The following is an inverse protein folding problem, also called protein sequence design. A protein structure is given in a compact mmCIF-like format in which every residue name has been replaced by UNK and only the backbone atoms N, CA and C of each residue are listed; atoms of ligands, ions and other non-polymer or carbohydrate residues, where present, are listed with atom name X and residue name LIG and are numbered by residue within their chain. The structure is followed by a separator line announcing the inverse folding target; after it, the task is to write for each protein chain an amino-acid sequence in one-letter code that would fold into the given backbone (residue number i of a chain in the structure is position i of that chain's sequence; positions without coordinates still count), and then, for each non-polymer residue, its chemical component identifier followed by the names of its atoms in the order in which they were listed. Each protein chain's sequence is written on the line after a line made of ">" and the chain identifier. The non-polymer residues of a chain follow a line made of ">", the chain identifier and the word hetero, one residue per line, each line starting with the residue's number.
data_IF_277685274778
#
_entry.id   IF_277685274778
#
_cell.length_a   1.000
_cell.length_b   1.000
_cell.length_c   1.000
_cell.angle_alpha   90.00
_cell.angle_beta   90.00
_cell.angle_gamma   90.00
#
_symmetry.space_group_name_H-M   'P 1'
#
loop_
_entity.id
_entity.type
_entity.pdbx_description
1 polymer ?
#
# COMPACT_ATOMS: atom_id res chain seq x y z
N UNK A 1 10.21 14.07 14.75
CA UNK A 1 9.77 13.90 13.22
C UNK A 1 8.46 14.02 12.68
N UNK A 2 7.09 14.23 14.47
CA UNK A 2 5.98 13.98 14.14
C UNK A 2 5.60 16.16 12.95
N UNK A 3 6.85 16.74 13.89
CA UNK A 3 6.48 17.91 13.54
C UNK A 3 6.68 18.26 12.08
N UNK A 4 7.25 17.66 11.44
CA UNK A 4 7.30 17.55 10.11
C UNK A 4 6.24 16.75 9.12
N UNK A 5 5.96 15.95 9.21
CA UNK A 5 4.56 15.58 8.87
C UNK A 5 3.64 15.86 9.17
N UNK A 6 2.77 16.89 10.33
CA UNK A 6 2.06 17.98 10.32
C UNK A 6 2.43 18.75 9.41
N UNK A 7 3.50 19.76 9.27
CA UNK A 7 3.50 20.72 8.32
C UNK A 7 3.51 20.31 7.25
N UNK A 8 4.06 19.09 6.22
CA UNK A 8 3.69 18.83 5.16
C UNK A 8 2.32 18.33 4.91
N UNK A 9 1.55 18.03 6.02
CA UNK A 9 0.09 17.52 5.58
C UNK A 9 -0.30 19.28 5.29
N UNK A 10 0.27 19.92 6.27
CA UNK A 10 -0.87 21.70 6.09
C UNK A 10 -0.74 22.09 4.95
N UNK A 11 0.39 21.85 4.06
CA UNK A 11 0.86 22.67 2.59
C UNK A 11 0.40 21.94 1.59
N UNK A 12 0.65 20.71 1.82
CA UNK A 12 -0.51 19.74 0.62
C UNK A 12 -1.87 19.79 0.85
N UNK A 13 -2.53 19.82 1.85
CA UNK A 13 -4.06 20.78 2.24
C UNK A 13 -3.83 22.04 1.68
N UNK A 14 -3.37 22.87 2.41
CA UNK A 14 -3.50 24.31 1.63
C UNK A 14 -3.59 24.77 -0.08
N UNK A 15 -2.58 23.64 -0.61
CA UNK A 15 -2.37 23.37 -2.51
C UNK A 15 -3.92 23.04 -2.77
N UNK A 16 -3.75 21.70 -2.46
CA UNK A 16 -5.51 21.47 -3.38
C UNK A 16 -6.42 21.76 -2.80
N UNK A 17 -6.82 22.76 -1.38
CA UNK A 17 -7.77 24.10 -1.33
C UNK A 17 -7.94 24.87 -2.16
N UNK A 18 -6.61 25.42 -2.50
CA UNK A 18 -6.67 26.87 -3.44
C UNK A 18 -6.80 26.52 -4.99
N UNK A 19 -6.12 24.93 -4.92
CA UNK A 19 -6.25 24.52 -6.17
C UNK A 19 -8.04 24.64 -6.64
N UNK A 20 -8.51 23.89 -5.77
CA UNK A 20 -10.01 23.50 -5.92
C UNK A 20 -10.79 25.36 -5.70
N UNK A 21 -10.44 26.31 -5.46
CA UNK A 21 -11.17 27.71 -5.14
C UNK A 21 -10.71 27.89 -6.37
N UNK A 22 -9.66 27.76 -6.91
CA UNK A 22 -9.25 28.41 -8.28
C UNK A 22 -10.33 27.91 -9.19
N UNK A 23 -9.83 26.60 -9.31
CA UNK A 23 -10.86 26.02 -10.17
C UNK A 23 -12.33 26.24 -10.38
N UNK A 24 -13.20 26.21 -9.30
CA UNK A 24 -14.77 26.28 -8.72
C UNK A 24 -14.64 27.70 -9.33
N UNK A 25 -14.07 28.52 -8.89
CA UNK A 25 -14.40 29.93 -9.13
C UNK A 25 -14.44 30.38 -11.11
N UNK A 26 -13.08 29.98 -11.74
CA UNK A 26 -13.17 30.32 -13.33
C UNK A 26 -14.43 29.20 -13.63
N UNK A 27 -14.93 28.19 -12.98
CA UNK A 27 -16.28 27.42 -13.57
C UNK A 27 -17.50 28.06 -13.05
N UNK A 28 -17.74 28.75 -12.25
CA UNK A 28 -18.26 29.36 -11.63
C UNK A 28 -18.86 31.01 -13.04
N UNK A 29 -17.76 31.68 -13.16
CA UNK A 29 -17.67 32.42 -14.05
C UNK A 29 -17.97 32.34 -15.58
N UNK A 30 -17.79 31.28 -16.08
CA UNK A 30 -17.86 30.69 -17.63
C UNK A 30 -19.63 30.47 -17.23
N UNK A 31 -19.46 29.83 -16.29
CA UNK A 31 -21.27 29.39 -16.30
C UNK A 31 -22.25 30.60 -16.09
N UNK A 32 -21.40 31.75 -15.85
CA UNK A 32 -22.45 33.27 -15.54
C UNK A 32 -21.85 34.01 -16.80
N UNK A 33 -21.54 33.12 -18.01
CA UNK A 33 -21.60 34.20 -19.18
C UNK A 33 -20.61 35.47 -19.03
N UNK A 34 -19.47 35.08 -17.89
CA UNK A 34 -18.39 35.85 -17.30
C UNK A 34 -18.57 37.47 -17.44
N UNK A 35 -19.98 37.93 -17.08
CA UNK A 35 -20.62 39.03 -16.55
C UNK A 35 -19.85 39.45 -15.27
N UNK A 36 -18.99 40.89 -15.41
CA UNK A 36 -18.41 41.44 -14.39
C UNK A 36 -19.00 41.99 -12.96
N UNK A 37 -20.29 41.76 -12.68
CA UNK A 37 -20.96 41.54 -11.47
C UNK A 37 -21.02 40.00 -11.27
N UNK A 38 -20.99 39.16 -11.47
CA UNK A 38 -20.93 37.36 -11.29
C UNK A 38 -19.47 37.34 -10.77
N UNK A 39 -18.66 38.32 -10.45
CA UNK A 39 -17.29 37.74 -10.37
C UNK A 39 -16.83 38.22 -8.54
N UNK A 40 -17.70 38.92 -7.60
CA UNK A 40 -17.89 38.55 -6.14
C UNK A 40 -18.64 37.23 -5.89
N UNK A 41 -19.33 36.58 -7.04
CA UNK A 41 -19.97 35.61 -5.94
C UNK A 41 -19.18 34.32 -6.77
N UNK A 42 -19.13 34.45 -7.91
CA UNK A 42 -18.10 33.50 -8.53
C UNK A 42 -16.63 33.19 -7.69
N UNK A 43 -16.22 33.81 -6.91
CA UNK A 43 -14.98 34.03 -5.80
C UNK A 43 -15.68 33.85 -4.35
N UNK A 44 -16.99 33.83 -4.36
CA UNK A 44 -17.79 33.61 -2.91
C UNK A 44 -17.44 32.08 -3.09
N UNK A 45 -18.34 31.48 -4.17
CA UNK A 45 -18.26 30.32 -4.36
C UNK A 45 -17.08 29.19 -4.46
N UNK A 46 -16.12 29.97 -5.28
CA UNK A 46 -14.75 29.19 -5.26
C UNK A 46 -14.53 29.14 -3.58
N UNK A 47 -13.60 30.20 -2.59
CA UNK A 47 -13.41 30.43 -1.44
C UNK A 47 -14.30 29.51 -0.85
N UNK A 48 -15.56 29.11 -0.74
CA UNK A 48 -16.21 28.27 0.33
C UNK A 48 -15.79 26.68 -0.77
N UNK A 49 -15.70 26.69 -1.72
CA UNK A 49 -15.20 25.12 -2.42
C UNK A 49 -13.71 24.68 -1.61
N UNK A 50 -13.11 25.92 -2.25
CA UNK A 50 -11.43 25.74 -1.30
C UNK A 50 -11.49 25.19 0.41
N UNK A 51 -12.34 25.83 0.91
CA UNK A 51 -12.07 25.94 2.53
C UNK A 51 -12.41 24.59 2.90
N UNK A 52 -13.75 24.15 2.17
CA UNK A 52 -14.19 22.72 2.50
C UNK A 52 -13.27 22.01 1.94
N UNK A 53 -12.91 22.10 1.25
CA UNK A 53 -11.59 20.95 0.14
C UNK A 53 -10.81 21.16 1.42
N UNK A 54 -9.91 22.23 1.71
CA UNK A 54 -8.73 22.04 2.36
C UNK A 54 -9.06 21.52 3.75
N UNK A 55 -10.33 21.59 4.43
CA UNK A 55 -10.51 21.31 5.51
C UNK A 55 -10.61 19.73 5.67
N UNK A 56 -11.40 18.90 4.91
CA UNK A 56 -11.66 17.41 4.66
C UNK A 56 -10.51 16.72 4.46
N UNK A 57 -9.57 17.29 3.24
CA UNK A 57 -8.06 16.62 3.39
C UNK A 57 -7.42 17.21 4.48
N UNK A 58 -7.17 18.00 5.01
CA UNK A 58 -6.61 18.04 6.51
C UNK A 58 -7.08 16.84 7.90
N UNK A 59 -8.08 17.04 7.68
CA UNK A 59 -8.97 16.23 8.47
C UNK A 59 -8.59 14.53 8.36
N UNK A 60 -8.40 14.21 6.76
CA UNK A 60 -8.36 12.76 6.48
C UNK A 60 -6.90 12.51 6.90
N UNK A 61 -5.72 13.50 6.45
CA UNK A 61 -4.07 13.07 6.91
C UNK A 61 -4.08 13.34 8.05
N UNK A 62 -4.62 13.90 8.86
CA UNK A 62 -4.31 14.24 10.10
C UNK A 62 -4.88 12.78 11.03
N UNK A 63 -6.05 12.35 10.72
CA UNK A 63 -6.68 10.99 10.75
C UNK A 63 -5.83 9.71 10.52
N UNK A 64 -5.11 9.82 9.56
CA UNK A 64 -3.94 8.62 8.57
C UNK A 64 -2.68 9.21 9.66
N UNK A 65 -2.08 10.58 9.93
CA UNK A 65 -1.08 10.62 10.80
C UNK A 65 -1.18 9.94 12.02
N UNK A 66 -2.56 10.21 12.74
CA UNK A 66 -2.86 10.12 13.84
C UNK A 66 -2.88 8.36 13.70
N UNK A 67 -3.58 7.90 13.05
CA UNK A 67 -3.42 5.54 12.97
C UNK A 67 -1.93 5.45 12.71
N UNK A 68 -1.28 6.01 11.83
CA UNK A 68 0.47 5.40 12.17
C UNK A 68 0.96 6.02 13.33
N UNK A 69 0.99 7.02 14.11
CA UNK A 69 1.60 7.22 15.07
C UNK A 69 0.59 6.14 16.57
N UNK A 70 -0.51 5.66 16.11
CA UNK A 70 -0.41 4.85 17.31
C UNK A 70 -0.66 3.17 16.90
N UNK A 71 0.30 3.17 15.56
CA UNK A 71 1.13 2.02 15.01
C UNK A 71 2.57 1.95 15.03
N UNK A 72 3.30 2.18 16.55
CA UNK A 72 4.38 2.17 16.73
C UNK A 72 5.34 0.85 16.58
N UNK A 73 4.34 -0.13 16.16
CA UNK A 73 4.85 -1.45 15.85
C UNK A 73 5.81 -1.50 15.03
N UNK A 74 6.11 -0.23 13.95
CA UNK A 74 6.85 -0.41 12.70
C UNK A 74 8.30 -0.14 12.77
N UNK A 75 9.02 0.13 13.93
CA UNK A 75 10.32 0.19 13.61
C UNK A 75 11.01 -0.54 15.03
N UNK A 76 10.63 -0.69 16.32
CA UNK A 76 10.94 -1.96 17.75
C UNK A 76 10.13 -2.91 16.88
N UNK A 77 9.28 -3.27 16.56
CA UNK A 77 8.46 -4.91 16.52
C UNK A 77 9.53 -5.25 15.06
N UNK A 78 10.44 -4.53 13.95
CA UNK A 78 10.67 -4.82 12.72
C UNK A 78 11.73 -5.88 13.43
N UNK A 79 12.65 -5.24 14.98
CA UNK A 79 13.90 -5.76 15.35
C UNK A 79 13.47 -7.08 16.10
N UNK A 80 12.64 -6.82 17.26
CA UNK A 80 11.91 -7.80 18.03
C UNK A 80 11.72 -9.06 17.04
N UNK A 81 10.80 -8.69 15.96
CA UNK A 81 10.25 -9.61 14.69
C UNK A 81 11.35 -10.51 14.18
N UNK A 82 12.51 -9.35 14.00
CA UNK A 82 13.68 -10.31 13.47
C UNK A 82 14.82 -11.02 14.78
N UNK A 83 14.64 -10.79 16.00
CA UNK A 83 15.02 -11.53 16.90
C UNK A 83 14.06 -12.82 16.73
N UNK A 84 13.25 -12.54 16.80
CA UNK A 84 11.90 -13.78 16.48
C UNK A 84 12.35 -14.80 15.28
N UNK A 85 12.54 -14.15 14.37
CA UNK A 85 12.65 -15.18 13.08
C UNK A 85 14.69 -15.67 13.26
N UNK A 86 15.14 -14.85 14.09
CA UNK A 86 16.07 -15.99 14.21
C UNK A 86 16.19 -17.01 14.85
N UNK A 87 15.74 -17.01 15.95
CA UNK A 87 15.25 -18.32 16.61
C UNK A 87 14.39 -19.25 15.63
N UNK A 88 13.36 -18.62 15.78
CA UNK A 88 12.50 -19.69 14.73
C UNK A 88 13.32 -20.30 13.06
N UNK A 89 14.29 -19.67 12.79
CA UNK A 89 14.95 -20.40 12.14
C UNK A 89 16.66 -21.40 12.62
N UNK A 90 16.80 -20.42 13.83
CA UNK A 90 17.88 -21.55 14.33
C UNK A 90 17.09 -23.21 14.56
N UNK A 91 15.81 -23.07 15.29
CA UNK A 91 15.37 -24.20 15.62
C UNK A 91 14.87 -25.28 13.84
N UNK A 92 15.02 -24.35 12.76
CA UNK A 92 14.96 -25.00 11.80
C UNK A 92 16.25 -25.72 11.18
N UNK A 93 17.61 -25.07 11.67
CA UNK A 93 18.55 -25.45 11.15
C UNK A 93 19.19 -26.30 11.80
N UNK A 94 18.42 -26.28 13.06
CA UNK A 94 19.43 -27.68 14.32
C UNK A 94 18.39 -28.68 14.40
N UNK A 95 17.42 -29.13 13.49
CA UNK A 95 16.62 -29.82 13.17
C UNK A 95 16.82 -30.28 11.49
N UNK A 96 17.36 -29.45 10.99
CA UNK A 96 17.66 -30.62 9.94
C UNK A 96 19.26 -30.73 9.61
N UNK A 97 20.02 -30.49 10.61
CA UNK A 97 21.03 -31.47 10.63
C UNK A 97 21.95 -30.39 9.83
N UNK A 98 22.12 -29.09 9.67
CA UNK A 98 21.93 -27.98 8.88
C UNK A 98 23.13 -27.17 9.28
N UNK A 99 23.25 -27.03 10.93
CA UNK A 99 24.01 -25.91 11.98
C UNK A 99 25.90 -26.40 11.43
N UNK A 100 25.64 -27.84 10.86
CA UNK A 100 27.19 -28.38 11.40
C UNK A 100 28.48 -28.38 9.57
N UNK A 101 26.87 -28.24 8.68
CA UNK A 101 27.29 -28.22 7.33
C UNK A 101 27.98 -26.80 6.73
N UNK A 102 27.32 -25.64 6.88
CA UNK A 102 27.21 -24.40 6.49
C UNK A 102 27.88 -23.28 7.76
N UNK A 103 28.80 -22.57 7.43
CA UNK A 103 28.51 -21.45 8.44
C UNK A 103 27.38 -20.53 7.88
N UNK A 104 26.23 -20.67 8.17
CA UNK A 104 25.08 -19.73 8.28
C UNK A 104 24.38 -19.59 9.58
N UNK A 105 25.18 -18.35 9.60
CA UNK A 105 24.85 -17.65 11.09
C UNK A 105 23.12 -16.33 11.19
N UNK A 106 21.88 -17.22 11.36
CA UNK A 106 20.93 -16.21 11.20
C UNK A 106 21.03 -14.66 11.84
N UNK A 107 21.92 -14.38 12.91
CA UNK A 107 22.23 -13.40 13.06
C UNK A 107 22.94 -12.26 11.76
N UNK A 108 23.72 -12.68 11.83
CA UNK A 108 24.36 -12.16 10.52
C UNK A 108 23.54 -12.25 9.04
N UNK A 109 23.12 -13.07 8.85
CA UNK A 109 21.70 -13.41 7.64
C UNK A 109 20.64 -12.82 7.98
N UNK A 110 19.99 -12.40 9.08
CA UNK A 110 19.09 -12.04 9.18
C UNK A 110 18.94 -10.25 9.57
N UNK A 111 18.76 -9.30 8.58
CA UNK A 111 19.13 -7.99 9.08
C UNK A 111 17.95 -7.23 8.62
N UNK A 112 17.72 -5.72 8.97
CA UNK A 112 16.88 -4.68 8.58
C UNK A 112 17.60 -4.10 8.18
N UNK A 113 17.49 -3.66 6.66
CA UNK A 113 18.33 -2.88 6.02
C UNK A 113 16.70 -1.84 5.81
N UNK A 114 17.51 -0.49 5.94
CA UNK A 114 16.28 0.69 5.28
C UNK A 114 15.13 0.16 5.61
N UNK A 115 14.98 -0.11 6.83
CA UNK A 115 13.40 -0.90 7.26
C UNK A 115 12.57 -2.19 7.09
N UNK A 116 13.65 -2.49 5.94
CA UNK A 116 12.62 -3.61 5.58
C UNK A 116 13.11 -5.27 5.90
N UNK A 117 13.09 -5.80 6.74
CA UNK A 117 13.51 -7.02 7.11
C UNK A 117 13.77 -8.27 6.03
N UNK A 118 15.05 -8.23 5.56
CA UNK A 118 16.15 -9.40 5.05
C UNK A 118 16.65 -10.48 4.89
N UNK A 119 16.27 -11.64 4.95
CA UNK A 119 16.22 -12.42 5.08
C UNK A 119 17.31 -13.44 3.86
N UNK A 120 18.91 -13.75 4.23
CA UNK A 120 20.04 -13.79 3.08
C UNK A 120 19.61 -15.82 3.08
N UNK A 121 19.39 -16.29 1.94
CA UNK A 121 19.28 -17.83 1.92
C UNK A 121 20.84 -18.27 1.08
N UNK A 122 21.82 -17.30 1.32
CA UNK A 122 22.67 -17.59 0.74
C UNK A 122 24.09 -18.21 1.45
N UNK A 123 24.50 -19.89 0.72
CA UNK A 123 24.76 -20.98 2.16
C UNK A 123 23.84 -21.88 2.50
N UNK A 124 22.54 -21.96 2.23
CA UNK A 124 21.91 -22.73 2.58
C UNK A 124 21.62 -23.86 1.53
N UNK A 125 21.62 -25.07 1.66
CA UNK A 125 21.20 -26.20 0.63
C UNK A 125 19.29 -26.03 0.34
N UNK A 126 19.13 -26.30 -0.81
CA UNK A 126 17.96 -25.89 -1.05
C UNK A 126 16.69 -26.94 -0.03
N UNK A 127 16.92 -28.00 0.22
CA UNK A 127 16.07 -28.38 1.31
C UNK A 127 15.93 -27.18 2.58
N UNK A 128 16.82 -27.24 3.11
CA UNK A 128 16.89 -26.17 4.58
C UNK A 128 16.06 -24.61 4.28
N UNK A 129 16.94 -24.19 3.14
CA UNK A 129 16.41 -22.85 2.44
C UNK A 129 14.50 -23.15 2.38
N UNK A 130 14.12 -24.10 1.75
CA UNK A 130 12.52 -24.74 1.43
C UNK A 130 11.71 -24.33 3.02
N UNK A 131 12.54 -25.22 3.80
CA UNK A 131 11.85 -25.40 5.23
C UNK A 131 12.14 -23.92 5.89
N UNK A 132 13.25 -23.27 5.91
CA UNK A 132 13.28 -21.96 6.69
C UNK A 132 12.30 -20.83 6.17
N UNK A 133 11.77 -20.73 4.29
CA UNK A 133 10.57 -20.34 4.30
C UNK A 133 9.16 -20.83 4.33
N UNK A 134 9.47 -22.22 4.54
CA UNK A 134 8.01 -22.17 5.42
C UNK A 134 7.69 -21.75 6.65
N UNK A 135 8.91 -22.00 7.03
CA UNK A 135 8.72 -21.13 8.95
C UNK A 135 8.26 -19.75 8.96
N UNK A 136 9.13 -19.14 7.81
CA UNK A 136 8.90 -17.91 7.58
C UNK A 136 7.40 -17.45 7.40
N UNK A 137 6.77 -18.11 5.84
CA UNK A 137 5.23 -18.20 5.96
C UNK A 137 4.36 -18.78 7.28
N UNK A 138 4.56 -19.67 7.74
CA UNK A 138 3.65 -20.53 8.93
C UNK A 138 3.21 -18.87 9.90
N UNK A 139 4.55 -18.32 10.10
CA UNK A 139 4.73 -17.17 10.98
C UNK A 139 4.41 -15.57 10.29
N UNK A 140 3.54 -15.90 9.68
CA UNK A 140 3.30 -14.45 8.45
C UNK A 140 2.53 -13.28 9.04
N UNK A 141 1.49 -13.79 10.06
CA UNK A 141 0.59 -12.83 11.00
C UNK A 141 1.59 -11.70 11.70
N UNK A 142 3.20 -12.28 12.20
CA UNK A 142 3.94 -11.33 12.72
C UNK A 142 4.75 -10.43 11.79
N UNK A 143 4.82 -11.35 10.57
CA UNK A 143 6.01 -10.25 9.29
C UNK A 143 5.16 -9.53 8.27
N UNK A 144 5.97 -8.26 8.29
CA UNK A 144 5.36 -7.18 7.48
C UNK A 144 6.07 -7.47 5.83
N UNK A 145 6.58 -6.39 5.57
CA UNK A 145 7.48 -6.53 4.02
C UNK A 145 8.84 -7.09 4.35
N UNK A 146 8.96 -8.07 3.84
CA UNK A 146 9.93 -9.15 3.56
C UNK A 146 11.07 -9.59 2.58
N UNK A 147 12.06 -8.84 2.44
CA UNK A 147 13.24 -9.38 1.04
C UNK A 147 13.82 -10.92 1.55
N UNK A 148 13.71 -11.52 0.78
CA UNK A 148 14.73 -12.63 0.52
C UNK A 148 15.67 -12.55 -0.79
N UNK A 149 16.56 -12.80 0.07
CA UNK A 149 17.85 -12.86 -1.22
C UNK A 149 17.82 -14.23 -1.11
N UNK A 150 18.01 -14.84 -2.68
CA UNK A 150 18.10 -16.02 -3.19
C UNK A 150 19.53 -16.44 -3.77
N UNK A 151 19.94 -15.72 -4.40
CA UNK A 151 20.79 -15.51 -4.88
C UNK A 151 22.02 -14.13 -5.10
N UNK A 152 22.96 -14.27 -5.48
CA UNK A 152 24.29 -12.80 -5.73
C UNK A 152 23.88 -12.61 -6.91
N UNK A 153 23.18 -11.11 -7.12
CA UNK A 153 23.64 -10.18 -8.60
C UNK A 153 25.05 -10.14 -8.51
N UNK A 154 26.01 -9.88 -7.92
CA UNK A 154 27.31 -10.12 -7.74
C UNK A 154 28.21 -11.16 -7.19
N UNK A 155 29.00 -11.53 -7.71
CA UNK A 155 30.07 -12.30 -7.12
C UNK A 155 30.87 -12.16 -6.08
N UNK A 156 30.46 -11.90 -4.97
CA UNK A 156 31.33 -12.28 -3.52
C UNK A 156 31.95 -13.03 -3.56
N UNK A 157 33.32 -12.87 -3.73
CA UNK A 157 34.14 -13.89 -3.57
C UNK A 157 34.63 -14.79 -2.33
N UNK A 158 33.88 -15.93 -2.51
CA UNK A 158 34.01 -16.25 -0.77
C UNK A 158 32.78 -17.23 -0.37
N UNK A 159 31.48 -16.89 -0.77
CA UNK A 159 30.33 -17.45 -0.78
C UNK A 159 29.46 -18.09 -1.95
N UNK A 160 29.63 -19.57 -1.30
CA UNK A 160 29.08 -20.36 -2.88
C UNK A 160 27.24 -20.67 -2.63
N UNK A 161 26.58 -19.93 -3.85
CA UNK A 161 25.28 -20.22 -3.89
C UNK A 161 25.34 -21.02 -4.75
N UNK A 162 24.47 -21.82 -3.91
CA UNK A 162 23.36 -23.25 -5.00
C UNK A 162 22.57 -22.85 -5.88
N UNK A 163 22.84 -23.18 -7.19
CA UNK A 163 22.31 -22.96 -8.59
C UNK A 163 20.55 -23.43 -8.37
N UNK A 164 20.40 -24.63 -7.24
CA UNK A 164 18.87 -24.95 -6.96
C UNK A 164 18.46 -24.41 -5.68
N UNK A 165 18.23 -23.54 -4.74
CA UNK A 165 18.01 -22.82 -3.90
C UNK A 165 16.50 -22.01 -4.53
N UNK A 166 16.83 -21.03 -5.23
CA UNK A 166 15.82 -19.89 -6.37
C UNK A 166 14.86 -20.88 -6.79
N UNK A 167 14.59 -21.83 -7.26
CA UNK A 167 13.68 -22.67 -7.90
C UNK A 167 13.15 -23.42 -7.02
N UNK A 168 13.19 -23.98 -6.17
CA UNK A 168 13.00 -24.82 -4.98
C UNK A 168 11.94 -23.71 -4.19
N UNK A 169 12.47 -22.39 -3.71
CA UNK A 169 12.04 -21.42 -2.78
C UNK A 169 10.78 -20.74 -3.69
N UNK A 170 10.81 -20.55 -4.94
CA UNK A 170 9.82 -19.38 -5.47
C UNK A 170 8.68 -20.97 -5.70
N UNK A 171 9.10 -21.98 -6.21
CA UNK A 171 8.16 -22.92 -6.23
C UNK A 171 7.39 -23.06 -4.87
N UNK A 172 7.99 -23.07 -3.75
CA UNK A 172 7.23 -23.31 -2.58
C UNK A 172 6.16 -22.10 -2.02
N UNK A 173 7.17 -20.82 -2.55
CA UNK A 173 6.74 -19.23 -2.29
C UNK A 173 5.05 -19.88 -3.51
N UNK A 174 5.65 -20.03 -4.29
CA UNK A 174 3.92 -19.72 -5.19
C UNK A 174 2.94 -20.99 -4.57
N UNK A 175 2.90 -21.88 -4.02
CA UNK A 175 1.89 -22.91 -3.26
C UNK A 175 1.48 -22.29 -2.02
N UNK A 176 2.21 -21.96 -1.30
CA UNK A 176 1.85 -20.76 -0.52
C UNK A 176 1.23 -19.30 -0.08
N UNK A 177 1.43 -18.93 -1.53
CA UNK A 177 1.03 -17.45 -1.38
C UNK A 177 -0.37 -17.26 -1.59
N UNK A 178 -1.08 -18.03 -2.16
CA UNK A 178 -2.13 -18.29 -2.12
C UNK A 178 -2.52 -18.08 -1.11
N UNK A 179 -2.42 -18.93 -0.05
CA UNK A 179 -2.98 -19.02 1.66
C UNK A 179 -2.27 -18.02 2.14
N UNK A 180 -1.01 -17.72 1.93
CA UNK A 180 0.01 -16.43 2.84
C UNK A 180 -0.87 -14.75 2.62
N UNK A 181 -1.73 -14.85 1.47
CA UNK A 181 -1.99 -13.77 0.90
C UNK A 181 -0.57 -12.53 0.74
N UNK A 182 0.19 -12.94 -0.09
CA UNK A 182 1.49 -12.31 -0.26
C UNK A 182 1.51 -11.77 -1.62
N UNK A 183 1.59 -10.82 -1.93
CA UNK A 183 2.56 -10.38 -3.13
C UNK A 183 3.90 -10.83 -3.45
N UNK A 184 4.07 -11.15 -4.56
CA UNK A 184 5.81 -12.21 -4.39
C UNK A 184 5.84 -11.24 -5.49
N UNK A 185 6.85 -10.32 -5.13
CA UNK A 185 7.64 -9.51 -6.05
C UNK A 185 9.58 -10.07 -6.58
N UNK A 186 9.62 -10.83 -7.98
CA UNK A 186 10.61 -11.14 -8.61
C UNK A 186 11.59 -10.08 -8.68
N UNK A 187 12.86 -10.31 -7.99
CA UNK A 187 14.15 -9.57 -8.95
C UNK A 187 14.83 -10.96 -9.21
N UNK A 188 16.04 -10.23 -10.09
CA UNK A 188 17.17 -10.46 -10.29
C UNK A 188 17.96 -11.96 -9.17
N UNK A 189 18.25 -11.24 -7.89
CA UNK A 189 18.93 -11.73 -7.22
C UNK A 189 18.35 -12.19 -5.96
N UNK A 190 17.01 -11.68 -5.62
CA UNK A 190 15.89 -11.38 -4.34
C UNK A 190 14.17 -10.91 -4.93
N UNK A 191 13.54 -12.00 -3.92
CA UNK A 191 12.26 -11.99 -3.82
C UNK A 191 11.78 -11.28 -2.80
N UNK A 192 10.95 -10.47 -3.20
CA UNK A 192 10.25 -9.52 -2.10
C UNK A 192 9.08 -9.71 -1.95
N UNK A 193 8.48 -10.19 -0.77
CA UNK A 193 7.51 -10.24 -0.19
C UNK A 193 6.45 -8.97 0.52
N UNK A 194 5.54 -9.28 -0.25
CA UNK A 194 4.68 -7.73 0.71
C UNK A 194 3.04 -8.47 0.83
N UNK A 195 2.82 -8.34 2.04
CA UNK A 195 1.32 -8.63 3.07
C UNK A 195 0.43 -7.88 1.92
N UNK A 196 -0.42 -8.90 1.32
CA UNK A 196 -1.56 -8.12 0.90
C UNK A 196 -2.52 -8.02 2.12
N UNK A 197 -2.50 -6.69 2.55
CA UNK A 197 -2.98 -6.45 3.49
C UNK A 197 -4.69 -6.81 3.80
N UNK A 198 -5.21 -7.07 4.98
CA UNK A 198 -6.11 -7.81 5.23
C UNK A 198 -7.22 -6.95 4.53
N UNK A 199 -8.30 -8.30 4.18
CA UNK A 199 -9.54 -7.67 2.71
C UNK A 199 -10.41 -7.29 3.91
N UNK A 200 -10.96 -6.23 3.37
CA UNK A 200 -12.14 -5.55 4.19
C UNK A 200 -13.27 -6.16 4.42
N UNK A 201 -13.35 -6.41 6.03
CA UNK A 201 -14.58 -7.05 6.37
C UNK A 201 -15.91 -6.73 5.60
N UNK A 202 -17.02 -7.50 5.56
CA UNK A 202 -18.51 -6.74 4.41
C UNK A 202 -18.66 -5.78 5.07
N UNK A 203 -18.98 -5.73 6.71
CA UNK A 203 -19.32 -4.58 7.16
C UNK A 203 -18.51 -3.19 7.12
N UNK A 204 -17.60 -3.19 6.58
CA UNK A 204 -16.71 -2.24 6.13
C UNK A 204 -16.10 -2.00 4.43
N UNK A 205 -17.02 -2.98 3.74
CA UNK A 205 -17.23 -2.28 2.35
C UNK A 205 -18.39 -1.58 2.15
N UNK A 206 -19.94 -2.29 2.97
CA UNK A 206 -20.71 -1.54 2.91
C UNK A 206 -21.14 -0.18 3.50
N UNK A 207 -20.36 0.30 4.40
CA UNK A 207 -19.94 1.48 5.32
C UNK A 207 -19.01 2.06 3.85
N UNK A 208 -18.45 1.61 3.65
CA UNK A 208 -17.60 2.68 2.62
C UNK A 208 -18.26 2.64 1.41
N UNK A 209 -19.44 1.79 0.97
CA UNK A 209 -19.89 2.60 -0.10
C UNK A 209 -21.39 3.02 0.07
N UNK A 210 -21.74 3.23 1.09
CA UNK A 210 -23.01 4.28 1.89
C UNK A 210 -21.93 5.40 1.97
N UNK A 211 -20.40 5.41 1.93
CA UNK A 211 -19.96 7.29 2.32
C UNK A 211 -19.92 7.14 0.91
N UNK A 212 -18.80 6.63 0.09
CA UNK A 212 -18.23 7.16 -1.10
C UNK A 212 -19.08 7.19 -2.59
N UNK A 213 -20.17 6.13 -2.16
CA UNK A 213 -21.17 5.65 -3.04
C UNK A 213 -21.95 7.14 -4.09
N UNK A 214 -22.53 7.95 -3.27
CA UNK A 214 -23.73 8.74 -3.26
C UNK A 214 -22.70 9.95 -3.79
N UNK A 215 -22.09 10.31 -3.61
CA UNK A 215 -20.81 11.71 -4.20
C UNK A 215 -19.99 10.98 -5.49
N UNK A 216 -19.83 10.09 -5.61
CA UNK A 216 -18.74 9.61 -6.66
C UNK A 216 -19.81 9.39 -8.04
N UNK A 217 -21.04 8.95 -7.65
CA UNK A 217 -22.28 8.41 -8.50
C UNK A 217 -22.84 9.94 -9.12
N UNK A 218 -22.59 10.81 -8.20
CA UNK A 218 -23.36 12.10 -8.26
C UNK A 218 -22.58 12.65 -9.33
N UNK A 219 -21.28 12.93 -8.92
CA UNK A 219 -19.92 13.99 -9.89
C UNK A 219 -19.85 12.89 -11.11
N UNK A 220 -20.25 11.80 -11.16
CA UNK A 220 -19.49 11.34 -12.88
C UNK A 220 -21.38 11.51 -13.55
N UNK A 221 -22.61 10.98 -12.77
CA UNK A 221 -23.60 11.19 -13.31
C UNK A 221 -23.11 12.62 -13.73
N UNK A 222 -23.04 14.01 -13.68
CA UNK A 222 -23.12 15.26 -13.99
C UNK A 222 -22.56 15.69 -15.16
N UNK A 223 -20.98 15.07 -14.70
CA UNK A 223 -19.98 15.21 -15.58
C UNK A 223 -19.87 14.13 -17.18
N UNK A 224 -20.39 12.44 -16.74
CA UNK A 224 -20.75 12.33 -18.41
C UNK A 224 -22.36 12.76 -18.92
N UNK A 225 -23.02 13.36 -17.91
CA UNK A 225 -24.20 14.04 -18.80
C UNK A 225 -23.99 15.34 -19.65
N UNK A 226 -22.85 16.05 -18.94
CA UNK A 226 -22.43 16.75 -19.93
C UNK A 226 -21.32 17.32 -20.67
N UNK A 227 -20.94 15.96 -20.64
CA UNK A 227 -19.61 15.16 -21.68
C UNK A 227 -20.77 15.03 -23.11
N UNK A 228 -21.69 14.53 -22.93
CA UNK A 228 -22.43 13.57 -24.11
C UNK A 228 -23.72 14.79 -24.95
N UNK A 229 -23.27 15.92 -24.17
CA UNK A 229 -24.49 17.01 -24.78
C UNK A 229 -25.98 16.91 -25.07
N UNK A 230 -26.18 17.65 -25.37
CA UNK A 230 -27.55 17.76 -25.71
C UNK A 230 -28.51 16.38 -26.28
N UNK A 231 -27.92 16.01 -27.43
CA UNK A 231 -28.59 14.95 -27.66
C UNK A 231 -28.16 13.31 -27.34
N UNK A 232 -27.41 13.34 -25.94
CA UNK A 232 -26.88 12.11 -25.43
C UNK A 232 -27.13 12.24 -23.96
N UNK A 233 -27.50 13.53 -23.21
CA UNK A 233 -27.50 13.99 -21.73
C UNK A 233 -28.07 13.06 -20.99
N UNK A 234 -29.16 12.06 -21.94
CA UNK A 234 -29.93 10.85 -20.78
C UNK A 234 -28.97 9.50 -20.61
N UNK A 235 -28.51 9.23 -21.36
CA UNK A 235 -27.44 8.08 -21.88
C UNK A 235 -26.05 8.16 -20.83
N UNK A 236 -25.07 9.20 -21.48
CA UNK A 236 -24.24 10.14 -20.51
C UNK A 236 -24.68 10.20 -18.96
N UNK A 237 -25.60 10.60 -18.29
CA UNK A 237 -25.71 10.31 -17.01
C UNK A 237 -25.89 9.23 -16.49
N UNK A 238 -26.57 8.21 -17.41
CA UNK A 238 -27.01 6.73 -16.78
C UNK A 238 -25.49 5.68 -16.92
N UNK A 239 -24.90 6.23 -18.25
CA UNK A 239 -23.57 5.50 -17.97
C UNK A 239 -22.40 6.35 -16.91
N UNK A 240 -22.65 7.91 -16.44
CA UNK A 240 -22.20 8.27 -15.40
C UNK A 240 -21.99 7.21 -14.04
N UNK A 241 -23.14 7.02 -14.02
CA UNK A 241 -24.29 6.33 -12.72
C UNK A 241 -23.39 5.21 -12.29
N UNK A 242 -23.23 3.84 -13.52
CA UNK A 242 -22.72 3.24 -13.96
C UNK A 242 -21.10 3.31 -13.34
N UNK A 243 -20.56 3.87 -14.17
CA UNK A 243 -19.25 3.84 -13.69
C UNK A 243 -19.04 4.57 -12.53
N UNK A 244 -19.54 5.66 -11.85
CA UNK A 244 -19.56 6.00 -10.19
C UNK A 244 -19.58 4.72 -9.37
N UNK A 245 -20.36 4.03 -9.48
CA UNK A 245 -20.76 2.62 -8.68
C UNK A 245 -20.02 1.61 -8.90
N UNK A 246 -19.12 1.69 -10.18
CA UNK A 246 -17.87 1.10 -10.14
C UNK A 246 -16.58 1.23 -9.71
N UNK A 247 -16.55 2.68 -9.52
CA UNK A 247 -15.07 3.03 -9.14
C UNK A 247 -15.87 2.97 -7.80
N UNK A 248 -16.24 3.05 -7.19
CA UNK A 248 -17.02 3.01 -5.64
C UNK A 248 -16.62 1.44 -5.47
N UNK A 249 -16.93 0.57 -6.14
CA UNK A 249 -16.70 -1.02 -5.60
C UNK A 249 -15.38 -0.70 -5.67
N UNK A 250 -14.61 -0.67 -6.79
CA UNK A 250 -13.08 -0.98 -6.47
C UNK A 250 -12.55 0.25 -5.35
N UNK A 251 -12.84 1.03 -5.02
CA UNK A 251 -12.95 1.77 -3.78
C UNK A 251 -12.70 0.98 -2.45
N UNK A 252 -13.94 0.61 -2.19
CA UNK A 252 -14.35 -0.12 -1.41
C UNK A 252 -13.91 -1.37 -1.22
N UNK A 253 -13.59 -2.10 -2.68
CA UNK A 253 -12.88 -3.30 -1.78
C UNK A 253 -11.02 -3.29 -1.64
N UNK A 254 -10.86 -1.89 -2.08
CA UNK A 254 -9.37 -1.65 -1.72
C UNK A 254 -8.81 -2.48 -0.31
N UNK A 255 -8.18 -3.40 -0.38
CA UNK A 255 -7.51 -4.12 0.89
C UNK A 255 -6.61 -3.12 1.71
N UNK A 256 -6.66 -2.80 3.02
CA UNK A 256 -6.18 -2.16 3.90
C UNK A 256 -4.31 -2.44 3.74
N UNK A 257 -3.80 -1.67 3.32
CA UNK A 257 -1.85 -2.14 3.25
C UNK A 257 -1.67 -1.57 4.40
N UNK A 258 -2.10 -0.64 5.37
CA UNK A 258 -1.42 -0.05 6.30
C UNK A 258 -1.09 -0.62 7.43
N UNK A 259 -0.98 -2.08 7.36
CA UNK A 259 -0.12 -3.08 8.30
C UNK A 259 1.09 -2.65 8.14
#
# INVERSE_FOLDING_TARGET
>A
MADASSRDALTAALVIGAMAAVIVSIFSLIGGDANPESIPDALRTGLSAGATTFAAVLILVLIRLRQRAKNPVHVEDKQETAKFLRGAIEGVLMSAGAADRFPWDPRTKIRVERGVLTIDLIGLDAKTATAAIECVIRNRSRLGRLRVVTGAEERWEGERSFPNIRPAVLQRLKIDAQEAQWQILQSRSSVVLRPMGLPPSSKRIVLRMIVYGPPMTAVMHFSFRDLAGSGGSSAGGVFGICVGLLLTVLMASHRDRTG
#
